data_IF_331203775517
#
_entry.id   IF_331203775517
#
_cell.length_a   1.000
_cell.length_b   1.000
_cell.length_c   1.000
_cell.angle_alpha   90.00
_cell.angle_beta   90.00
_cell.angle_gamma   90.00
#
_symmetry.space_group_name_H-M   'P 1'
#
loop_
_entity.id
_entity.type
_entity.pdbx_description
1 polymer ?
#
# COMPACT_ATOMS: atom_id res chain seq x y z
N UNK A 1 3.39 30.57 19.17
CA UNK A 1 3.48 31.53 18.30
C UNK A 1 3.82 30.95 16.87
N UNK A 2 3.42 31.66 15.91
CA UNK A 2 3.90 30.93 13.83
C UNK A 2 5.05 30.78 13.80
N UNK A 3 6.03 31.14 14.39
CA UNK A 3 7.53 30.27 14.57
C UNK A 3 8.00 29.32 15.29
N UNK A 4 6.73 28.74 16.12
CA UNK A 4 7.23 27.52 17.03
C UNK A 4 6.55 26.53 16.33
N UNK A 5 5.65 26.85 15.30
CA UNK A 5 4.72 25.57 14.83
C UNK A 5 5.39 25.05 13.42
N UNK A 6 5.89 26.32 12.87
CA UNK A 6 6.82 25.90 11.58
C UNK A 6 7.98 25.41 11.76
N UNK A 7 8.50 25.35 13.06
CA UNK A 7 10.06 24.94 13.59
C UNK A 7 9.86 23.27 13.42
N UNK A 8 8.54 22.94 14.16
CA UNK A 8 8.48 21.76 14.37
C UNK A 8 7.73 20.81 13.04
N UNK A 9 7.22 21.70 11.86
CA UNK A 9 6.96 20.57 11.00
C UNK A 9 8.56 20.31 10.13
N UNK A 10 9.27 21.43 9.98
CA UNK A 10 10.73 21.23 9.65
C UNK A 10 11.44 19.97 10.14
N UNK A 11 10.99 19.83 11.69
CA UNK A 11 11.57 18.83 12.46
C UNK A 11 11.19 17.73 12.28
N UNK A 12 10.15 17.61 11.65
CA UNK A 12 9.28 16.20 11.64
C UNK A 12 9.49 15.65 10.01
N UNK A 13 9.82 16.99 9.05
CA UNK A 13 9.74 16.56 7.54
C UNK A 13 11.08 16.26 7.74
N UNK A 14 12.62 16.65 8.68
CA UNK A 14 13.79 16.07 8.52
C UNK A 14 13.55 14.41 8.77
N UNK A 15 12.78 14.56 9.83
CA UNK A 15 12.42 13.05 10.93
C UNK A 15 12.00 12.11 9.42
N UNK A 16 11.20 12.04 8.97
CA UNK A 16 10.77 11.35 7.76
C UNK A 16 11.54 11.25 6.38
N UNK A 17 12.31 12.37 5.98
CA UNK A 17 13.45 12.18 5.12
C UNK A 17 14.10 11.07 5.42
N UNK A 18 14.98 11.25 7.06
CA UNK A 18 16.22 10.43 7.05
C UNK A 18 15.16 8.84 7.30
N UNK A 19 14.21 8.82 8.05
CA UNK A 19 13.26 7.68 7.38
C UNK A 19 13.50 6.63 6.70
N UNK A 20 12.58 7.60 5.52
CA UNK A 20 12.72 7.47 3.82
C UNK A 20 13.82 7.03 3.26
N UNK A 21 14.85 8.03 3.42
CA UNK A 21 16.30 7.29 2.79
C UNK A 21 16.62 6.11 3.28
N UNK A 22 16.60 5.75 4.23
CA UNK A 22 16.82 4.38 5.05
C UNK A 22 16.02 3.38 4.52
N UNK A 23 14.85 3.24 4.33
CA UNK A 23 13.91 2.70 3.47
C UNK A 23 14.35 2.12 2.63
N UNK A 24 14.53 3.77 1.77
CA UNK A 24 15.32 3.68 0.11
C UNK A 24 16.82 2.65 0.17
N UNK A 25 17.47 3.13 1.04
CA UNK A 25 18.77 2.00 0.98
C UNK A 25 18.06 0.51 1.27
N UNK A 26 17.68 0.25 1.73
CA UNK A 26 16.52 -0.79 1.69
C UNK A 26 16.33 -2.02 0.66
N UNK A 27 16.27 -0.77 -0.22
CA UNK A 27 15.26 -1.20 -1.56
C UNK A 27 13.76 -1.55 -1.66
N UNK A 28 13.54 -1.21 -0.24
CA UNK A 28 12.27 -1.94 -0.05
C UNK A 28 11.24 0.00 -0.82
N UNK A 29 10.89 -0.15 -1.77
CA UNK A 29 9.72 0.80 -2.54
C UNK A 29 8.39 1.33 -2.33
N UNK A 30 8.01 -0.07 -1.89
CA UNK A 30 6.81 -0.14 -1.62
C UNK A 30 6.47 0.50 -0.10
N UNK A 31 7.18 -0.11 1.43
CA UNK A 31 7.17 1.16 2.49
C UNK A 31 7.75 2.36 2.21
N UNK A 32 8.15 2.64 1.30
CA UNK A 32 8.95 4.52 0.81
C UNK A 32 7.76 5.21 0.25
N UNK A 33 6.84 4.32 -0.49
CA UNK A 33 5.49 4.86 -1.21
C UNK A 33 4.51 5.25 0.14
N UNK A 34 4.64 4.58 1.35
CA UNK A 34 3.49 4.85 2.12
C UNK A 34 4.16 5.63 3.29
N UNK A 35 5.38 5.37 3.58
CA UNK A 35 6.03 6.65 4.31
C UNK A 35 5.53 7.75 3.40
N UNK A 36 6.12 7.84 2.39
CA UNK A 36 5.28 9.16 1.46
C UNK A 36 4.45 9.66 1.75
N UNK A 37 3.02 8.31 1.44
CA UNK A 37 1.54 8.78 1.40
C UNK A 37 1.47 9.76 2.86
N UNK A 38 1.83 9.07 3.75
CA UNK A 38 1.69 9.40 5.50
C UNK A 38 2.17 10.68 5.52
N UNK A 39 3.14 11.23 4.82
CA UNK A 39 4.16 12.32 5.03
C UNK A 39 3.12 13.59 4.28
N UNK A 40 2.17 12.89 3.28
CA UNK A 40 1.07 13.79 2.31
C UNK A 40 0.38 14.13 3.07
N UNK A 41 -0.56 12.97 3.70
CA UNK A 41 -1.43 13.05 4.64
C UNK A 41 -1.65 14.22 5.67
N UNK A 42 -0.22 14.17 6.24
CA UNK A 42 0.15 14.73 7.20
C UNK A 42 -0.41 16.32 7.16
N UNK A 43 0.46 16.97 5.74
CA UNK A 43 1.02 18.14 5.39
C UNK A 43 -0.61 18.68 4.61
N UNK A 44 -1.03 17.60 4.14
CA UNK A 44 -2.64 18.54 3.41
C UNK A 44 -3.36 18.54 5.13
N UNK A 45 -2.92 18.21 6.20
CA UNK A 45 -4.03 18.33 7.85
C UNK A 45 -3.55 19.52 8.08
N UNK A 46 -2.29 19.63 8.07
CA UNK A 46 -1.88 21.19 8.61
C UNK A 46 -1.67 21.97 7.61
N UNK A 47 -3.10 21.92 6.37
CA UNK A 47 -3.00 22.97 5.24
C UNK A 47 -1.96 23.78 4.59
N UNK A 48 -0.97 22.52 4.40
CA UNK A 48 0.60 23.24 3.42
C UNK A 48 -0.44 23.65 1.86
N UNK A 49 0.31 24.30 1.46
CA UNK A 49 -0.04 25.29 0.10
C UNK A 49 0.03 23.57 -1.23
N UNK A 50 -1.13 23.69 -1.64
CA UNK A 50 -0.90 22.71 -2.91
C UNK A 50 -0.07 22.61 -3.51
N UNK A 51 0.82 23.60 -4.16
CA UNK A 51 2.06 23.82 -4.66
C UNK A 51 3.00 22.99 -4.31
N UNK A 52 3.24 22.55 -2.99
CA UNK A 52 4.26 21.74 -2.02
C UNK A 52 3.90 20.55 -2.22
N UNK A 53 2.45 20.22 -1.98
CA UNK A 53 2.55 18.63 -2.00
C UNK A 53 2.53 18.40 -3.52
N UNK A 54 2.23 19.13 -4.81
CA UNK A 54 2.42 18.76 -5.85
C UNK A 54 3.37 18.06 -6.45
N UNK A 55 4.54 19.47 -5.84
CA UNK A 55 5.97 19.30 -5.66
C UNK A 55 6.91 18.05 -5.38
N UNK A 56 5.82 17.68 -4.18
CA UNK A 56 6.84 16.63 -3.51
C UNK A 56 6.40 15.22 -3.93
N UNK A 57 4.89 15.33 -4.70
CA UNK A 57 4.13 13.74 -5.37
C UNK A 57 5.33 13.79 -6.54
N UNK A 58 5.55 15.23 -7.82
CA UNK A 58 6.19 14.73 -8.39
C UNK A 58 7.12 14.79 -8.63
N UNK A 59 8.63 14.72 -7.40
CA UNK A 59 9.61 14.35 -6.69
C UNK A 59 9.85 12.76 -6.59
N UNK A 60 8.88 12.58 -6.05
CA UNK A 60 8.36 11.04 -5.56
C UNK A 60 8.46 10.27 -6.95
N UNK A 61 7.63 10.55 -7.79
CA UNK A 61 7.48 10.12 -9.12
C UNK A 61 8.73 9.75 -9.87
N UNK A 62 9.02 11.01 -10.20
CA UNK A 62 10.56 11.01 -10.32
C UNK A 62 11.37 10.18 -10.27
N UNK A 63 11.78 10.13 -8.97
CA UNK A 63 12.40 9.01 -7.95
C UNK A 63 12.21 7.38 -8.01
N UNK A 64 11.06 7.39 -8.36
CA UNK A 64 10.75 5.78 -8.44
C UNK A 64 11.06 5.29 -9.52
N UNK A 65 10.05 6.36 -10.77
CA UNK A 65 10.87 6.12 -12.13
C UNK A 65 12.68 5.82 -12.54
N UNK A 66 13.07 6.85 -11.83
CA UNK A 66 14.67 6.90 -11.65
C UNK A 66 15.24 5.65 -11.15
N UNK A 67 14.49 4.83 -10.22
CA UNK A 67 15.25 4.00 -9.66
C UNK A 67 14.69 2.59 -9.78
N UNK A 68 13.68 2.98 -10.68
CA UNK A 68 12.85 1.34 -12.00
C UNK A 68 14.03 1.46 -12.80
N UNK A 69 14.12 2.83 -13.62
CA UNK A 69 14.98 2.78 -14.60
C UNK A 69 16.22 2.10 -14.32
N UNK A 70 16.90 2.38 -13.49
CA UNK A 70 18.36 1.95 -13.23
C UNK A 70 18.39 0.71 -12.66
N UNK A 71 17.69 -0.06 -12.09
CA UNK A 71 17.69 -1.10 -11.46
C UNK A 71 17.25 -2.49 -12.40
N UNK A 72 17.69 -2.97 -13.01
CA UNK A 72 17.25 -4.32 -14.36
C UNK A 72 16.28 -4.90 -13.95
N UNK A 73 15.81 -5.77 -12.35
CA UNK A 73 15.38 -6.40 -11.69
C UNK A 73 13.78 -5.67 -11.74
N UNK A 74 13.99 -4.34 -11.34
CA UNK A 74 12.79 -3.28 -11.91
C UNK A 74 12.18 -3.55 -12.83
N UNK A 75 12.51 -3.17 -13.87
CA UNK A 75 12.33 -2.95 -15.04
C UNK A 75 11.83 -4.24 -15.58
N UNK A 76 12.36 -5.65 -15.36
CA UNK A 76 11.85 -6.46 -15.62
C UNK A 76 10.47 -6.49 -15.14
N UNK A 77 10.34 -6.35 -13.93
CA UNK A 77 8.90 -6.51 -13.36
C UNK A 77 7.72 -5.80 -14.40
N UNK A 78 7.90 -4.15 -14.62
CA UNK A 78 7.18 -3.79 -14.87
C UNK A 78 7.23 -3.94 -16.59
N UNK A 79 8.13 -4.62 -17.48
CA UNK A 79 8.08 -5.49 -18.32
C UNK A 79 7.11 -6.71 -18.98
N UNK A 80 7.36 -7.72 -17.66
CA UNK A 80 6.47 -8.65 -17.65
C UNK A 80 5.11 -8.22 -17.56
N UNK A 81 4.67 -7.14 -16.26
CA UNK A 81 3.43 -6.68 -16.52
C UNK A 81 2.74 -6.60 -17.73
N UNK A 82 3.68 -5.33 -18.56
CA UNK A 82 3.22 -5.36 -19.13
C UNK A 82 3.01 -6.57 -20.70
N UNK A 83 3.73 -7.21 -20.41
CA UNK A 83 3.99 -8.69 -21.26
C UNK A 83 3.61 -10.11 -20.46
N UNK A 84 2.97 -10.59 -19.90
CA UNK A 84 2.66 -11.50 -19.59
C UNK A 84 3.03 -12.88 -20.36
N UNK A 85 2.79 -12.60 -21.37
CA UNK A 85 3.26 -14.07 -21.71
C UNK A 85 4.69 -14.77 -22.36
N UNK A 86 5.89 -14.14 -21.80
CA UNK A 86 7.44 -13.98 -21.67
C UNK A 86 8.20 -14.44 -21.05
N UNK A 87 6.67 -15.55 -19.88
CA UNK A 87 7.52 -17.06 -19.25
C UNK A 87 8.36 -16.86 -18.05
N UNK A 88 8.43 -15.75 -17.82
CA UNK A 88 9.25 -14.77 -16.78
C UNK A 88 9.09 -15.69 -15.38
N UNK A 89 9.82 -16.36 -14.62
CA UNK A 89 9.53 -16.62 -13.53
C UNK A 89 8.94 -15.73 -12.48
N UNK A 90 9.18 -13.67 -12.38
CA UNK A 90 8.54 -12.86 -11.82
C UNK A 90 6.71 -13.33 -12.07
N UNK A 91 6.54 -13.59 -12.88
CA UNK A 91 5.05 -13.46 -13.60
C UNK A 91 4.11 -14.60 -13.13
N UNK A 92 4.75 -15.71 -12.44
CA UNK A 92 4.33 -16.80 -11.89
C UNK A 92 3.54 -16.48 -10.59
N UNK A 93 3.91 -15.32 -9.30
CA UNK A 93 3.28 -15.19 -8.29
C UNK A 93 1.57 -14.54 -8.60
N UNK A 94 1.68 -13.29 -9.53
CA UNK A 94 0.76 -13.29 -9.72
C UNK A 94 -0.43 -13.82 -10.55
N UNK A 95 -0.14 -14.58 -11.73
CA UNK A 95 -1.08 -15.55 -12.22
C UNK A 95 -1.13 -16.85 -11.21
N UNK A 96 -0.64 -17.05 -10.17
CA UNK A 96 -1.19 -18.20 -8.67
C UNK A 96 -1.97 -17.12 -8.12
N UNK A 97 -2.14 -16.16 -8.09
CA UNK A 97 -2.64 -15.04 -7.04
C UNK A 97 -4.48 -15.12 -7.91
N UNK A 98 -4.45 -15.12 -8.89
CA UNK A 98 -5.59 -14.90 -10.14
C UNK A 98 -6.13 -16.02 -10.24
N UNK A 99 -5.55 -16.99 -10.01
CA UNK A 99 -5.38 -18.60 -10.28
C UNK A 99 -6.25 -19.16 -8.71
N UNK A 100 -5.82 -18.78 -7.46
CA UNK A 100 -6.85 -18.62 -6.26
C UNK A 100 -7.93 -18.01 -6.24
N UNK A 101 -7.99 -17.24 -6.43
CA UNK A 101 -9.41 -16.27 -6.34
C UNK A 101 -10.46 -16.90 -7.35
N UNK A 102 -9.72 -17.55 -9.01
CA UNK A 102 -10.77 -18.12 -9.64
C UNK A 102 -11.32 -19.32 -9.10
N UNK A 103 -10.55 -20.22 -8.64
CA UNK A 103 -10.75 -21.64 -7.95
C UNK A 103 -11.91 -21.24 -6.68
N UNK A 104 -12.15 -19.84 -5.94
CA UNK A 104 -12.34 -19.97 -4.53
C UNK A 104 -13.87 -19.88 -5.26
N UNK A 105 -14.41 -19.62 -6.07
CA UNK A 105 -15.76 -19.33 -6.76
C UNK A 105 -16.63 -18.44 -5.91
N UNK A 106 -17.84 -18.71 -5.40
CA UNK A 106 -18.92 -17.91 -4.62
C UNK A 106 -18.33 -18.32 -2.94
N UNK A 107 -18.41 -19.85 -2.76
CA UNK A 107 -18.21 -19.77 -1.39
C UNK A 107 -16.78 -20.33 -0.99
N UNK A 108 -15.65 -20.70 -1.58
CA UNK A 108 -14.22 -20.92 -1.33
C UNK A 108 -14.25 -22.45 -1.26
N UNK A 109 -13.23 -22.68 -1.17
CA UNK A 109 -12.36 -24.58 -1.36
C UNK A 109 -12.94 -24.79 0.35
N UNK A 110 -12.70 -24.18 1.39
CA UNK A 110 -12.69 -24.13 2.49
C UNK A 110 -11.38 -23.57 3.30
N UNK A 111 -11.65 -23.26 4.79
CA UNK A 111 -10.85 -22.85 5.53
C UNK A 111 -9.55 -23.74 5.56
N UNK A 112 -8.19 -23.13 5.04
CA UNK A 112 -7.16 -24.24 5.58
C UNK A 112 -6.64 -25.37 3.92
N UNK A 113 -7.45 -24.96 3.14
CA UNK A 113 -8.05 -25.72 1.46
C UNK A 113 -7.04 -25.54 0.33
N UNK A 114 -6.66 -24.20 0.93
CA UNK A 114 -6.09 -23.57 -0.25
C UNK A 114 -4.82 -24.09 -0.90
N UNK A 115 -4.55 -24.68 -2.20
CA UNK A 115 -3.65 -25.32 -2.93
C UNK A 115 -2.58 -24.18 -2.94
N UNK A 116 -2.67 -23.17 -3.61
CA UNK A 116 -1.66 -22.02 -4.27
C UNK A 116 -0.98 -21.54 -2.79
N UNK A 117 -1.25 -21.89 -1.50
CA UNK A 117 -1.06 -21.58 -0.02
C UNK A 117 0.75 -22.14 -0.48
N UNK A 118 0.49 -23.50 -0.98
CA UNK A 118 1.76 -24.85 -0.71
C UNK A 118 1.95 -24.70 -2.20
N UNK A 119 2.14 -23.99 -3.10
CA UNK A 119 2.21 -23.76 -4.46
C UNK A 119 2.88 -22.16 -5.05
N UNK A 120 2.55 -22.08 -5.90
CA UNK A 120 2.64 -20.76 -6.74
C UNK A 120 3.21 -19.51 -5.83
N UNK A 121 2.03 -19.38 -4.37
CA UNK A 121 2.02 -18.39 -3.86
C UNK A 121 2.74 -18.81 -2.84
N UNK A 122 4.02 -20.09 -2.22
CA UNK A 122 4.62 -20.62 -1.49
C UNK A 122 5.10 -19.31 -0.30
N UNK A 123 5.80 -18.50 -1.13
CA UNK A 123 6.99 -17.56 -0.55
C UNK A 123 6.23 -16.47 -0.52
N UNK A 124 5.05 -15.74 -0.75
CA UNK A 124 4.19 -14.39 -0.14
C UNK A 124 2.70 -14.67 0.18
N UNK A 125 2.53 -16.19 0.89
CA UNK A 125 1.27 -16.60 0.77
C UNK A 125 0.67 -15.69 2.65
N UNK A 126 1.67 -15.60 2.86
CA UNK A 126 1.39 -15.11 4.43
C UNK A 126 1.36 -13.63 4.55
N UNK A 127 2.41 -12.94 3.41
CA UNK A 127 2.18 -11.22 3.47
C UNK A 127 1.59 -10.45 1.91
N UNK A 128 1.82 -10.68 1.25
CA UNK A 128 1.82 -10.01 -0.09
C UNK A 128 0.22 -10.70 -0.39
N UNK A 129 0.31 -11.88 -0.18
CA UNK A 129 -0.87 -12.80 -1.26
C UNK A 129 -2.15 -13.32 -0.35
N UNK A 130 -2.32 -12.60 1.20
CA UNK A 130 -3.55 -13.08 1.79
C UNK A 130 -4.12 -13.07 1.62
N UNK A 131 -4.99 -11.84 0.69
CA UNK A 131 -6.37 -11.53 0.18
C UNK A 131 -6.61 -12.67 -0.81
N UNK A 132 -5.64 -13.26 -1.92
CA UNK A 132 -5.85 -14.11 -2.81
C UNK A 132 -6.02 -15.26 -2.05
N UNK A 133 -4.81 -15.82 -0.94
CA UNK A 133 -5.48 -17.05 -0.18
C UNK A 133 -6.40 -17.08 0.07
N UNK A 134 -6.85 -15.74 0.98
CA UNK A 134 -8.49 -16.01 1.77
C UNK A 134 -9.58 -15.66 0.68
N UNK A 135 -9.59 -15.38 -0.71
CA UNK A 135 -10.47 -15.52 -1.86
C UNK A 135 -10.59 -16.97 -2.27
N UNK A 136 -9.33 -17.90 -2.31
CA UNK A 136 -9.27 -18.81 -2.71
C UNK A 136 -10.00 -20.32 -1.18
N UNK A 137 -9.53 -19.86 -0.40
CA UNK A 137 -10.65 -20.53 1.15
C UNK A 137 -11.88 -20.06 1.29
N UNK A 138 -12.21 -18.72 1.41
CA UNK A 138 -13.28 -18.11 1.54
C UNK A 138 -14.86 -17.82 0.69
N UNK A 139 -13.66 -17.90 -0.84
CA UNK A 139 -14.57 -17.31 -2.01
C UNK A 139 -14.96 -16.05 -2.01
N UNK A 140 -15.78 -15.56 -3.10
CA UNK A 140 -16.43 -14.16 -3.00
C UNK A 140 -16.98 -13.62 -1.97
N UNK A 141 -17.55 -14.28 -0.89
CA UNK A 141 -18.21 -14.03 -0.06
C UNK A 141 -17.34 -13.50 1.14
N UNK A 142 -16.58 -14.04 1.07
CA UNK A 142 -15.30 -13.68 2.08
C UNK A 142 -14.27 -12.53 1.94
N UNK A 143 -13.96 -12.47 0.56
CA UNK A 143 -13.31 -11.72 0.10
C UNK A 143 -14.33 -9.95 0.33
N UNK A 144 -15.71 -10.00 -0.06
CA UNK A 144 -16.19 -8.68 0.01
C UNK A 144 -16.79 -8.64 1.10
N UNK A 145 -16.92 -9.25 2.28
CA UNK A 145 -16.53 -9.47 3.79
C UNK A 145 -15.66 -8.50 4.10
N UNK A 146 -14.06 -9.17 3.77
CA UNK A 146 -13.22 -8.25 4.31
C UNK A 146 -12.59 -6.81 3.70
N UNK A 147 -12.93 -6.49 2.26
CA UNK A 147 -13.47 -4.96 1.98
C UNK A 147 -14.50 -4.36 2.75
N UNK A 148 -15.58 -4.85 3.20
CA UNK A 148 -16.69 -3.97 3.93
C UNK A 148 -16.37 -4.22 4.74
N UNK A 149 -15.71 -4.99 5.25
CA UNK A 149 -14.48 -4.79 6.83
C UNK A 149 -13.48 -3.81 7.06
N UNK A 150 -12.64 -3.46 6.03
CA UNK A 150 -11.71 -2.46 5.88
C UNK A 150 -12.58 -0.92 5.63
N UNK A 151 -13.62 -0.85 4.57
CA UNK A 151 -14.28 0.11 4.39
C UNK A 151 -15.41 0.79 5.35
N UNK A 152 -15.46 -0.24 6.92
CA UNK A 152 -16.31 0.22 7.70
C UNK A 152 -15.31 1.04 8.84
N UNK A 153 -13.76 0.38 8.80
CA UNK A 153 -12.23 0.56 9.25
C UNK A 153 -12.26 2.15 8.75
N UNK A 154 -11.90 2.58 7.37
CA UNK A 154 -11.83 3.54 7.19
C UNK A 154 -12.83 4.34 7.50
N UNK A 155 -14.04 4.28 6.98
CA UNK A 155 -14.86 5.13 7.31
C UNK A 155 -15.28 5.64 8.86
N UNK A 156 -15.19 4.71 10.02
CA UNK A 156 -15.38 4.61 11.29
C UNK A 156 -14.07 5.85 11.43
N UNK A 157 -12.49 5.60 11.10
CA UNK A 157 -11.63 6.13 11.38
C UNK A 157 -11.40 8.28 10.89
N UNK A 158 -11.79 7.94 9.30
CA UNK A 158 -12.46 9.20 8.99
C UNK A 158 -13.19 10.33 9.75
N UNK A 159 -14.42 9.55 10.19
CA UNK A 159 -15.56 10.21 11.06
C UNK A 159 -14.59 10.76 12.46
N UNK A 160 -13.67 9.47 12.80
CA UNK A 160 -13.30 9.98 14.12
C UNK A 160 -12.80 11.01 14.33
N UNK A 161 -11.42 11.35 12.72
CA UNK A 161 -10.56 12.24 12.52
C UNK A 161 -11.45 13.70 12.19
N UNK A 162 -12.66 14.00 11.98
CA UNK A 162 -13.22 15.03 11.34
C UNK A 162 -14.18 15.42 12.99
N UNK A 163 -14.23 14.76 14.07
CA UNK A 163 -14.63 14.88 15.40
C UNK A 163 -13.75 15.61 16.07
N UNK A 164 -12.67 15.14 15.85
CA UNK A 164 -11.75 15.97 16.99
C UNK A 164 -11.61 17.02 16.94
N UNK A 165 -11.57 18.37 18.00
CA UNK A 165 -11.47 19.39 18.18
C UNK A 165 -10.19 20.04 17.85
N UNK A 166 -8.87 19.05 18.67
CA UNK A 166 -7.64 19.57 18.45
C UNK A 166 -6.98 19.39 16.97
N UNK A 167 -6.11 19.90 16.88
CA UNK A 167 -4.95 19.56 15.69
C UNK A 167 -4.45 18.40 15.76
N UNK A 168 -4.12 18.47 16.40
CA UNK A 168 -3.12 17.34 16.69
C UNK A 168 -3.59 15.85 16.65
N UNK A 169 -4.85 15.50 17.84
CA UNK A 169 -5.85 14.68 17.72
C UNK A 169 -6.23 14.20 16.19
N UNK A 170 -7.07 15.28 15.54
CA UNK A 170 -6.85 15.06 14.35
C UNK A 170 -6.49 14.72 12.99
N UNK A 171 -4.95 15.24 13.43
CA UNK A 171 -4.04 14.67 12.49
C UNK A 171 -3.33 13.19 12.43
N UNK A 172 -3.18 13.00 14.10
CA UNK A 172 -2.92 11.78 14.33
C UNK A 172 -4.10 10.27 14.07
N UNK A 173 -5.07 10.44 14.07
CA UNK A 173 -6.59 10.35 13.94
C UNK A 173 -6.69 9.50 12.15
N UNK A 174 -6.20 10.88 11.36
CA UNK A 174 -6.38 11.10 9.92
C UNK A 174 -5.06 10.48 9.04
N UNK A 175 -3.87 10.16 9.83
CA UNK A 175 -2.81 9.68 9.14
C UNK A 175 -3.02 7.84 9.02
N UNK A 176 -3.21 7.78 10.89
CA UNK A 176 -3.52 6.29 10.84
C UNK A 176 -4.28 6.01 9.92
N UNK A 177 -5.31 6.46 9.86
CA UNK A 177 -6.93 5.87 8.53
C UNK A 177 -6.01 6.03 7.18
N UNK A 178 -5.08 6.75 7.09
CA UNK A 178 -4.71 6.88 5.61
C UNK A 178 -3.65 5.96 5.18
N UNK A 179 -2.52 5.48 6.84
CA UNK A 179 -1.71 4.20 6.62
C UNK A 179 -2.56 2.98 6.62
N UNK A 180 -3.61 2.97 7.08
CA UNK A 180 -4.91 1.64 6.84
C UNK A 180 -5.37 1.28 5.98
N UNK A 181 -6.05 2.52 5.42
CA UNK A 181 -6.03 2.74 4.08
C UNK A 181 -5.59 2.28 2.71
N UNK A 182 -4.25 2.97 2.97
CA UNK A 182 -3.03 3.26 1.68
C UNK A 182 -2.54 1.15 1.88
N UNK A 183 -2.28 0.53 3.08
CA UNK A 183 -2.00 -0.39 3.35
C UNK A 183 -3.02 -1.54 2.40
N UNK A 184 -4.08 -1.35 3.19
CA UNK A 184 -5.06 -2.37 2.63
C UNK A 184 -5.22 -2.60 0.89
N UNK A 185 -5.18 -1.35 0.67
CA UNK A 185 -4.91 -0.92 -1.08
C UNK A 185 -4.11 -1.87 -1.86
N UNK A 186 -2.72 -1.51 -1.35
CA UNK A 186 -1.77 -2.09 -1.81
C UNK A 186 -1.85 -3.33 -1.73
N UNK A 187 -2.30 -4.22 -0.71
CA UNK A 187 -1.85 -5.57 -0.73
C UNK A 187 -3.18 -6.21 -1.88
N UNK A 188 -4.61 -5.33 -1.88
CA UNK A 188 -5.95 -5.33 -2.27
C UNK A 188 -4.90 -5.27 -4.35
N UNK A 189 -4.21 -4.60 -4.01
CA UNK A 189 -3.41 -4.10 -5.62
C UNK A 189 -2.41 -4.63 -6.45
N UNK A 190 -1.60 -5.97 -5.13
CA UNK A 190 -0.86 -6.85 -5.74
C UNK A 190 -1.39 -8.20 -6.38
N UNK A 191 -2.67 -8.00 -6.53
CA UNK A 191 -3.18 -9.01 -6.97
C UNK A 191 -3.46 -8.86 -8.50
N UNK A 192 -3.74 -8.01 -8.72
CA UNK A 192 -4.12 -7.30 -9.94
C UNK A 192 -2.60 -6.65 -10.85
N UNK A 193 -1.58 -6.85 -10.29
CA UNK A 193 -0.10 -6.78 -10.40
C UNK A 193 0.81 -7.66 -10.36
#
# INVERSE_FOLDING_TARGET
>A
SRSSAASDVYKRQGLYGVVGLLVVAQGDLGTTMIIGLIMLAQMWNFGVPKRYLGALIGLGLLAVLLLTAITPYRAERVLSFLHPDNGASTSQQPLSAIYALATGGWWGVGIGASRQKWGGLYDGAQNDFVFAVLGEEMGLLGTLGVILLFTLLIWAGVRTAMRQDSLFRRSAASTATAWIAAQALINLSLIHI
#
